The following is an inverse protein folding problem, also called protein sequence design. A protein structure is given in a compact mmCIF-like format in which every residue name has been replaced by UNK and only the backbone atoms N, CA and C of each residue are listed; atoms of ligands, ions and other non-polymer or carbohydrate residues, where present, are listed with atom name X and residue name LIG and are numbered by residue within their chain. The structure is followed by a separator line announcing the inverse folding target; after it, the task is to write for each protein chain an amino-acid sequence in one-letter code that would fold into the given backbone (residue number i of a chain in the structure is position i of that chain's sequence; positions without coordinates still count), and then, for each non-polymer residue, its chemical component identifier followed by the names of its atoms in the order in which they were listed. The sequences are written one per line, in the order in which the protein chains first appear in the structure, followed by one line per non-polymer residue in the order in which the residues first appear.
data_IF_670607508104
#
_entry.id   IF_670607508104
#
_cell.length_a   1.000
_cell.length_b   1.000
_cell.length_c   1.000
_cell.angle_alpha   90.00
_cell.angle_beta   90.00
_cell.angle_gamma   90.00
#
_symmetry.space_group_name_H-M   'P 1'
#
loop_
_entity.id
_entity.type
_entity.pdbx_description
1 polymer ?
#
# COMPACT_ATOMS: atom_id res chain seq x y z
N UNK A 1 -3.97 16.83 -32.52
CA UNK A 1 -3.35 16.26 -32.03
C UNK A 1 -2.49 16.52 -30.61
N UNK A 2 -1.99 17.53 -30.68
CA UNK A 2 -1.36 17.72 -29.47
C UNK A 2 -2.79 17.94 -28.11
N UNK A 3 -3.76 18.12 -28.79
CA UNK A 3 -4.71 18.95 -27.29
C UNK A 3 -5.27 17.13 -26.96
N UNK A 4 -5.26 16.09 -27.87
CA UNK A 4 -5.87 14.66 -27.65
C UNK A 4 -4.72 13.81 -26.71
N UNK A 5 -3.36 14.14 -27.26
CA UNK A 5 -2.07 13.48 -26.34
C UNK A 5 -2.32 14.26 -24.89
N UNK A 6 -2.29 15.57 -24.85
CA UNK A 6 -2.23 16.07 -23.61
C UNK A 6 -3.83 15.84 -22.73
N UNK A 7 -5.02 15.41 -23.58
CA UNK A 7 -5.97 15.02 -22.60
C UNK A 7 -5.37 13.23 -21.86
N UNK A 8 -5.02 12.51 -23.23
CA UNK A 8 -4.70 11.49 -22.67
C UNK A 8 -3.61 11.30 -21.42
N UNK A 9 -2.44 11.87 -21.34
CA UNK A 9 -1.75 12.51 -20.05
C UNK A 9 -2.18 12.57 -19.30
N UNK A 10 -2.99 13.63 -19.08
CA UNK A 10 -3.92 13.93 -18.29
C UNK A 10 -4.97 12.76 -17.16
N UNK A 11 -5.67 12.25 -18.44
CA UNK A 11 -6.50 10.98 -17.66
C UNK A 11 -5.70 9.88 -17.16
N UNK A 12 -4.67 9.60 -17.29
CA UNK A 12 -3.49 8.72 -17.20
C UNK A 12 -3.04 9.18 -15.45
N UNK A 13 -2.76 10.19 -15.36
CA UNK A 13 -2.16 11.02 -14.33
C UNK A 13 -3.15 10.96 -13.52
N UNK A 14 -4.19 11.48 -13.56
CA UNK A 14 -5.44 11.39 -12.62
C UNK A 14 -6.15 10.01 -11.80
N UNK A 15 -5.86 9.22 -12.80
CA UNK A 15 -6.06 7.22 -12.28
C UNK A 15 -5.01 7.40 -11.76
N UNK A 16 -3.83 7.14 -12.11
CA UNK A 16 -2.61 7.06 -11.21
C UNK A 16 -2.59 8.06 -9.99
N UNK A 17 -3.03 8.93 -9.90
CA UNK A 17 -2.85 10.01 -8.48
C UNK A 17 -4.41 9.11 -7.58
N UNK A 18 -5.27 8.77 -8.35
CA UNK A 18 -6.46 8.32 -7.45
C UNK A 18 -6.55 6.38 -6.96
N UNK A 19 -5.00 5.58 -8.02
CA UNK A 19 -4.63 4.76 -7.11
C UNK A 19 -3.23 4.89 -5.93
N UNK A 20 -2.91 5.93 -6.07
CA UNK A 20 -2.19 6.25 -5.06
C UNK A 20 -2.75 6.88 -3.91
N UNK A 21 -3.73 7.12 -4.36
CA UNK A 21 -4.70 7.93 -2.91
C UNK A 21 -5.11 6.48 -2.08
N UNK A 22 -5.53 5.68 -3.03
CA UNK A 22 -5.72 4.46 -2.44
C UNK A 22 -5.32 3.73 -1.32
N UNK A 23 -3.86 3.34 -2.14
CA UNK A 23 -2.95 2.65 -1.39
C UNK A 23 -2.32 3.45 0.09
N UNK A 24 -2.86 5.14 0.12
CA UNK A 24 -2.21 6.19 1.77
C UNK A 24 -3.52 5.12 2.10
N UNK A 25 -5.13 5.24 2.24
CA UNK A 25 -6.23 4.84 2.43
C UNK A 25 -5.79 3.12 3.20
N UNK A 26 -5.11 2.84 2.27
CA UNK A 26 -5.44 1.49 2.95
C UNK A 26 -4.28 1.38 3.96
N UNK A 27 -3.27 1.76 3.84
CA UNK A 27 -1.96 2.51 4.73
C UNK A 27 -2.36 2.78 6.01
N UNK A 28 -3.44 3.65 6.14
CA UNK A 28 -4.37 4.10 7.20
C UNK A 28 -4.87 3.11 8.16
N UNK A 29 -5.70 2.27 7.16
CA UNK A 29 -6.30 0.51 7.72
C UNK A 29 -5.93 -0.05 8.20
N UNK A 30 -4.43 0.06 7.62
CA UNK A 30 -2.73 -0.97 8.57
C UNK A 30 -2.93 -0.45 9.86
N UNK A 31 -2.47 1.11 9.70
CA UNK A 31 -2.04 1.57 11.36
C UNK A 31 -3.27 0.97 12.39
N UNK A 32 -4.43 1.42 11.97
CA UNK A 32 -5.43 1.05 12.31
C UNK A 32 -5.67 -0.36 13.24
N UNK A 33 -5.64 -1.53 12.27
CA UNK A 33 -5.98 -2.55 12.25
C UNK A 33 -4.59 -3.34 13.10
N UNK A 34 -3.52 -3.19 12.94
CA UNK A 34 -2.28 -3.57 13.27
C UNK A 34 -2.07 -2.76 14.95
N UNK A 35 -2.40 -1.52 15.51
CA UNK A 35 -2.53 -0.35 16.11
C UNK A 35 -0.74 0.39 16.02
N UNK A 36 -0.53 0.29 14.90
CA UNK A 36 0.72 1.43 14.81
C UNK A 36 0.38 2.96 15.45
N UNK A 37 1.86 2.76 16.09
CA UNK A 37 1.36 4.66 16.60
C UNK A 37 2.42 5.43 15.93
N UNK A 38 2.06 6.90 15.69
CA UNK A 38 2.75 7.69 14.79
C UNK A 38 3.36 6.78 12.98
N UNK A 39 2.76 6.26 12.72
CA UNK A 39 2.77 5.66 11.26
C UNK A 39 1.25 5.78 10.72
N UNK A 40 1.45 6.24 9.38
CA UNK A 40 -0.17 6.64 8.76
C UNK A 40 0.15 5.97 6.85
N UNK A 41 -0.60 6.40 6.27
CA UNK A 41 -0.45 6.02 5.12
C UNK A 41 0.64 4.94 4.18
N UNK A 42 1.58 5.67 3.45
CA UNK A 42 2.54 4.81 2.66
C UNK A 42 3.60 4.82 4.32
N UNK A 43 4.14 4.99 4.82
CA UNK A 43 4.90 4.59 5.95
C UNK A 43 4.53 3.08 6.89
N UNK A 44 3.19 3.39 6.76
CA UNK A 44 2.30 2.11 7.65
C UNK A 44 2.22 0.79 6.38
N UNK A 45 2.56 1.47 5.43
CA UNK A 45 2.06 0.18 4.33
C UNK A 45 3.73 -1.00 4.41
N UNK A 46 5.18 0.06 4.04
CA UNK A 46 6.53 -0.08 4.07
C UNK A 46 6.40 -0.87 6.13
N UNK A 47 6.15 -0.53 6.63
CA UNK A 47 6.87 -1.03 7.75
C UNK A 47 5.38 -2.41 8.02
N UNK A 48 4.34 -2.82 7.33
CA UNK A 48 4.05 -3.94 7.27
C UNK A 48 4.65 -4.96 6.18
N UNK A 49 4.97 -3.77 5.48
CA UNK A 49 5.42 -5.13 4.28
C UNK A 49 6.37 -6.16 4.97
N UNK A 50 7.49 -5.42 5.83
CA UNK A 50 8.78 -5.68 6.25
C UNK A 50 8.06 -6.30 7.50
N UNK A 51 7.58 -5.88 8.25
CA UNK A 51 7.55 -7.00 9.79
C UNK A 51 6.53 -8.32 9.04
N UNK A 52 5.82 -8.37 8.44
CA UNK A 52 4.82 -9.61 7.64
C UNK A 52 5.32 -10.31 7.30
N UNK A 53 6.52 -9.76 6.22
CA UNK A 53 7.48 -10.68 4.86
C UNK A 53 8.77 -10.49 5.26
N UNK A 54 8.98 -10.38 5.98
CA UNK A 54 10.48 -10.04 6.42
C UNK A 54 11.64 -10.09 5.50
N UNK A 55 11.02 -8.95 4.65
CA UNK A 55 11.65 -8.08 3.22
C UNK A 55 13.11 -6.98 3.90
N UNK A 56 14.02 -6.76 3.29
CA UNK A 56 14.91 -6.01 4.03
C UNK A 56 14.11 -4.42 3.71
N UNK A 57 14.51 -3.62 4.81
CA UNK A 57 13.62 -2.46 4.38
C UNK A 57 13.80 -1.55 2.95
N UNK A 58 15.75 -1.49 2.35
CA UNK A 58 15.81 -1.36 1.36
C UNK A 58 15.18 -1.95 -0.02
N UNK A 59 14.63 -2.98 0.17
CA UNK A 59 14.12 -3.59 -0.68
C UNK A 59 12.82 -2.74 -1.23
N UNK A 60 11.59 -2.89 0.17
CA UNK A 60 10.55 -2.08 0.22
C UNK A 60 10.06 -0.60 -0.42
N UNK A 61 11.38 0.24 0.47
CA UNK A 61 11.56 1.48 0.23
C UNK A 61 12.30 1.93 -1.20
N UNK A 62 12.75 1.17 -2.20
CA UNK A 62 12.85 0.79 -3.32
C UNK A 62 11.82 0.04 -4.56
N UNK A 63 10.81 -0.60 -4.02
CA UNK A 63 9.39 -0.51 -4.57
C UNK A 63 8.91 0.41 -5.28
N UNK A 64 8.53 0.23 -6.40
CA UNK A 64 7.54 1.21 -7.01
C UNK A 64 5.91 0.85 -6.59
N UNK A 65 5.21 2.11 -6.07
CA UNK A 65 3.57 1.63 -5.92
C UNK A 65 2.95 0.73 -6.63
N UNK A 66 3.18 0.55 -7.83
CA UNK A 66 2.23 -0.64 -8.66
C UNK A 66 2.58 -2.15 -8.01
N UNK A 67 3.85 -2.27 -8.03
CA UNK A 67 4.38 -3.47 -7.16
C UNK A 67 4.18 -3.61 -6.00
N UNK A 68 3.87 -2.67 -5.06
CA UNK A 68 3.13 -2.45 -3.55
C UNK A 68 1.85 -2.39 -3.51
N UNK A 69 1.34 -2.47 -4.72
CA UNK A 69 -0.47 -2.70 -4.80
C UNK A 69 -0.77 -3.84 -5.21
N UNK A 70 0.12 -4.50 -6.32
CA UNK A 70 0.35 -5.94 -6.63
C UNK A 70 0.25 -6.66 -5.37
N UNK A 71 1.33 -6.90 -4.69
CA UNK A 71 1.55 -7.14 -3.41
C UNK A 71 0.33 -7.49 -2.42
N UNK A 72 -0.47 -6.54 -2.68
CA UNK A 72 -1.24 -5.82 -1.28
C UNK A 72 -2.82 -6.67 -2.09
N UNK A 73 -2.74 -6.81 -3.38
CA UNK A 73 -4.01 -6.99 -4.28
C UNK A 73 -5.04 -8.17 -3.37
N UNK A 74 -4.47 -9.48 -2.57
CA UNK A 74 -5.30 -9.98 -2.33
C UNK A 74 -5.32 -9.49 -0.81
N UNK A 75 -4.80 -8.59 -0.15
CA UNK A 75 -5.01 -8.42 1.02
C UNK A 75 -5.55 -7.26 1.19
N UNK A 76 -5.99 -6.33 0.16
CA UNK A 76 -7.41 -5.39 -0.50
C UNK A 76 -8.73 -5.87 -0.71
N UNK A 77 -8.66 -7.20 -1.40
CA UNK A 77 -9.86 -7.60 -1.88
C UNK A 77 -10.09 -8.36 -0.59
N UNK A 78 -9.21 -8.99 0.23
CA UNK A 78 -9.82 -9.56 1.23
C UNK A 78 -9.28 -9.19 2.78
N UNK A 79 -10.15 -8.44 3.83
CA UNK A 79 -9.47 -8.28 5.05
C UNK A 79 -9.43 -9.33 5.75
N UNK A 80 -8.30 -10.07 6.05
CA UNK A 80 -8.06 -11.30 6.40
C UNK A 80 -9.17 -11.25 8.02
N UNK A 81 -9.27 -12.02 8.44
CA UNK A 81 -10.00 -12.35 10.24
C UNK A 81 -8.48 -11.96 10.62
N UNK A 82 -8.84 -11.19 11.82
CA UNK A 82 -7.94 -10.95 12.72
C UNK A 82 -6.84 -12.06 13.72
N UNK A 83 -5.79 -11.73 13.17
CA UNK A 83 -4.79 -12.86 13.63
C UNK A 83 -4.51 -13.09 15.25
N UNK A 84 -5.63 -14.08 15.41
CA UNK A 84 -5.44 -14.29 17.27
C UNK A 84 -4.08 -14.35 17.54
N UNK A 85 -3.89 -14.49 19.28
CA UNK A 85 -2.96 -13.96 19.35
C UNK A 85 -1.44 -15.03 19.45
N UNK A 86 -0.59 -14.30 19.09
CA UNK A 86 0.52 -15.84 18.13
C UNK A 86 1.06 -16.23 19.93
N UNK A 87 0.40 -17.62 19.83
CA UNK A 87 1.10 -18.18 20.83
C UNK A 87 2.41 -18.47 21.34
N UNK A 88 3.45 -18.06 21.60
CA UNK A 88 4.66 -18.30 22.03
C UNK A 88 4.74 -19.81 22.93
N UNK A 89 4.93 -20.86 22.51
CA UNK A 89 5.16 -21.78 23.24
C UNK A 89 6.48 -21.89 24.39
#
# INVERSE_FOLDING_TARGET
MDDERNQIRKKLALSEGELNYHLILFGDRIAEREGYVGLDGLEAVHYYLIHKFHWLPRDVFAMKLEDIRFVLDQELSNPAPAQGPSKRT
#
